data_IF_742291481063
#
_entry.id   IF_742291481063
#
_cell.length_a   1.000
_cell.length_b   1.000
_cell.length_c   1.000
_cell.angle_alpha   90.00
_cell.angle_beta   90.00
_cell.angle_gamma   90.00
#
_symmetry.space_group_name_H-M   'P 1'
#
loop_
_entity.id
_entity.type
_entity.pdbx_description
1 polymer ?
#
# COMPACT_ATOMS: atom_id res chain seq x y z
N UNK A 1 -23.66 -8.33 5.04
CA UNK A 1 -22.57 -8.19 6.18
C UNK A 1 -22.00 -9.43 6.56
N UNK A 2 -20.95 -9.25 6.10
CA UNK A 2 -20.18 -10.56 6.04
C UNK A 2 -19.44 -10.63 7.78
N UNK A 3 -19.99 -11.02 8.44
CA UNK A 3 -19.23 -11.69 9.41
C UNK A 3 -17.60 -12.22 9.27
N UNK A 4 -17.07 -11.80 9.01
CA UNK A 4 -15.17 -12.53 8.76
C UNK A 4 -15.00 -12.76 10.53
N UNK A 5 -14.88 -14.23 10.28
CA UNK A 5 -14.16 -14.61 11.77
C UNK A 5 -13.27 -12.90 11.96
N UNK A 6 -13.09 -12.68 13.84
CA UNK A 6 -11.82 -11.54 13.99
C UNK A 6 -10.90 -12.30 13.46
N UNK A 7 -9.49 -11.57 13.06
CA UNK A 7 -8.83 -11.88 12.89
C UNK A 7 -8.04 -12.15 14.46
N UNK A 8 -8.03 -12.95 15.03
CA UNK A 8 -7.46 -13.71 16.30
C UNK A 8 -6.24 -13.11 16.58
N UNK A 9 -5.36 -12.09 15.73
CA UNK A 9 -3.84 -12.49 16.15
C UNK A 9 -3.90 -10.64 15.44
N UNK A 10 -3.93 -9.95 16.15
CA UNK A 10 -3.51 -8.13 15.59
C UNK A 10 -2.39 -8.29 15.60
N UNK A 11 -2.02 -7.29 14.44
CA UNK A 11 -0.69 -7.06 14.13
C UNK A 11 -0.23 -6.08 15.58
N UNK A 12 1.19 -6.12 15.63
CA UNK A 12 2.28 -6.29 16.75
C UNK A 12 1.97 -7.04 17.66
N UNK A 13 0.98 -7.72 17.90
CA UNK A 13 1.12 -9.28 19.35
C UNK A 13 1.44 -10.17 18.92
N UNK A 14 2.63 -9.93 17.92
CA UNK A 14 3.42 -11.62 17.36
C UNK A 14 4.52 -11.73 18.26
N UNK A 15 4.53 -13.20 18.75
CA UNK A 15 5.45 -13.33 19.88
C UNK A 15 6.36 -14.59 19.30
N UNK A 16 7.60 -14.95 20.05
CA UNK A 16 8.55 -15.63 18.97
C UNK A 16 8.11 -16.78 18.41
N UNK A 17 6.83 -17.68 19.07
CA UNK A 17 6.33 -18.44 18.87
C UNK A 17 5.53 -18.55 17.31
N UNK A 18 4.78 -17.54 17.44
CA UNK A 18 4.32 -16.85 15.73
C UNK A 18 5.21 -17.19 14.78
N UNK A 19 6.51 -17.19 14.77
CA UNK A 19 7.36 -17.58 14.03
C UNK A 19 8.72 -18.70 13.57
N UNK A 20 7.53 -19.55 14.10
CA UNK A 20 8.21 -21.13 14.07
C UNK A 20 7.17 -21.93 13.34
N UNK A 21 7.66 -22.87 12.26
CA UNK A 21 6.92 -23.83 11.76
C UNK A 21 6.38 -24.55 13.35
N UNK A 22 5.85 -25.77 12.06
CA UNK A 22 5.64 -27.19 13.01
C UNK A 22 6.76 -27.93 13.79
N UNK A 23 7.66 -27.73 13.24
CA UNK A 23 8.78 -28.35 13.06
C UNK A 23 9.94 -27.89 14.35
N UNK A 24 9.28 -26.49 14.39
CA UNK A 24 10.05 -25.58 15.23
C UNK A 24 11.35 -24.61 14.65
N UNK A 25 11.21 -24.59 13.46
CA UNK A 25 12.36 -24.08 12.63
C UNK A 25 11.40 -22.43 12.47
N UNK A 26 12.52 -21.57 12.15
CA UNK A 26 11.86 -20.11 12.60
C UNK A 26 11.65 -19.73 11.09
N UNK A 27 10.68 -19.16 11.06
CA UNK A 27 10.09 -18.70 9.89
C UNK A 27 10.32 -17.56 9.70
N UNK A 28 9.79 -16.45 8.40
CA UNK A 28 10.10 -14.84 8.37
C UNK A 28 9.18 -14.44 9.08
N UNK A 29 9.36 -13.40 10.00
CA UNK A 29 8.48 -12.56 10.64
C UNK A 29 7.28 -12.00 9.26
N UNK A 30 6.44 -12.20 9.51
CA UNK A 30 5.47 -11.91 9.07
C UNK A 30 5.35 -12.78 7.79
N UNK A 31 4.78 -14.08 8.17
CA UNK A 31 4.55 -14.52 6.95
C UNK A 31 3.64 -14.30 5.79
N UNK A 32 2.40 -13.41 6.28
CA UNK A 32 1.96 -13.46 5.04
C UNK A 32 2.79 -12.29 3.98
N UNK A 33 3.58 -11.73 4.52
CA UNK A 33 4.13 -10.67 3.45
C UNK A 33 4.96 -12.09 2.61
N UNK A 34 5.28 -12.59 2.47
CA UNK A 34 5.58 -13.75 1.51
C UNK A 34 4.43 -14.55 0.69
N UNK A 35 3.79 -14.88 1.29
CA UNK A 35 2.27 -15.20 0.75
C UNK A 35 2.04 -14.62 -0.09
N UNK A 36 1.22 -13.01 0.11
CA UNK A 36 -0.15 -12.54 -0.83
C UNK A 36 1.24 -12.10 -2.03
N UNK A 37 2.56 -12.14 -2.07
CA UNK A 37 3.02 -11.63 -3.44
C UNK A 37 2.55 -13.28 -4.62
N UNK A 38 2.50 -14.15 -4.40
CA UNK A 38 2.37 -15.23 -4.91
C UNK A 38 0.73 -15.57 -5.43
N UNK A 39 0.04 -15.11 -3.71
CA UNK A 39 -1.63 -14.80 -4.40
C UNK A 39 -1.92 -13.62 -5.33
N UNK A 40 -1.34 -12.39 -5.17
CA UNK A 40 -1.42 -11.61 -6.28
C UNK A 40 -1.14 -11.57 -7.55
N UNK A 41 0.31 -12.46 -7.66
CA UNK A 41 0.87 -12.55 -9.14
C UNK A 41 -0.60 -13.47 -10.02
N UNK A 42 -1.61 -13.96 -9.34
CA UNK A 42 -2.09 -15.14 -9.97
C UNK A 42 -3.34 -13.56 -10.63
N UNK A 43 -3.36 -12.54 -9.74
CA UNK A 43 -4.06 -11.73 -10.34
C UNK A 43 -4.18 -11.03 -11.10
N UNK A 44 -2.83 -10.61 -11.17
CA UNK A 44 -1.95 -9.26 -12.50
C UNK A 44 -1.83 -9.97 -13.75
N UNK A 45 -1.94 -11.31 -13.48
CA UNK A 45 -1.48 -11.64 -14.83
C UNK A 45 -2.08 -11.68 -16.24
N UNK A 46 -3.01 -10.45 -15.99
CA UNK A 46 -3.88 -9.70 -17.64
C UNK A 46 -4.02 -8.00 -16.89
N UNK A 47 -3.76 -7.65 -16.03
CA UNK A 47 -3.47 -6.16 -15.63
C UNK A 47 -3.48 -5.40 -16.70
N UNK A 48 -4.15 -4.44 -16.56
CA UNK A 48 -3.97 -2.95 -17.59
C UNK A 48 -4.66 -1.95 -17.01
N UNK A 49 -4.50 -0.96 -17.25
CA UNK A 49 -5.26 0.17 -16.82
C UNK A 49 -5.91 0.26 -17.29
N UNK A 50 -7.59 0.60 -16.28
CA UNK A 50 -8.61 1.19 -16.81
C UNK A 50 -8.88 2.71 -16.68
N UNK A 51 -8.70 2.97 -18.14
CA UNK A 51 -8.74 4.19 -18.49
C UNK A 51 -10.38 5.00 -18.23
N UNK A 52 -11.25 4.08 -18.16
CA UNK A 52 -12.76 4.76 -17.87
C UNK A 52 -12.56 4.84 -16.12
N UNK A 53 -12.44 4.43 -15.68
CA UNK A 53 -12.03 4.48 -14.34
C UNK A 53 -11.02 5.35 -13.96
N UNK A 54 -10.40 5.52 -14.45
CA UNK A 54 -9.31 6.96 -13.84
C UNK A 54 -9.95 7.93 -14.64
N UNK A 55 -10.79 8.01 -15.95
CA UNK A 55 -11.05 9.36 -16.02
C UNK A 55 -12.48 9.88 -15.46
N UNK A 56 -12.87 8.83 -14.63
CA UNK A 56 -14.10 9.08 -13.55
C UNK A 56 -13.79 9.40 -12.54
N UNK A 57 -12.84 9.10 -12.20
CA UNK A 57 -11.69 9.27 -11.23
C UNK A 57 -11.20 11.06 -10.96
N UNK A 58 -10.65 11.51 -12.15
CA UNK A 58 -10.38 12.65 -12.35
C UNK A 58 -11.72 13.91 -12.38
N UNK A 59 -12.73 12.96 -13.19
CA UNK A 59 -13.87 14.06 -13.18
C UNK A 59 -14.92 14.15 -11.80
N UNK A 60 -14.48 13.07 -10.91
CA UNK A 60 -14.98 13.44 -9.49
C UNK A 60 -13.97 14.07 -8.95
N UNK A 61 -12.74 14.28 -8.78
CA UNK A 61 -11.59 15.03 -8.12
C UNK A 61 -11.65 16.47 -8.53
N UNK A 62 -11.97 17.03 -9.72
CA UNK A 62 -12.75 18.16 -10.63
C UNK A 62 -13.45 19.03 -9.77
N UNK A 63 -15.04 17.90 -9.63
CA UNK A 63 -15.99 18.17 -9.14
C UNK A 63 -15.91 18.36 -7.79
N UNK A 64 -15.16 17.90 -6.86
CA UNK A 64 -14.22 18.46 -5.82
C UNK A 64 -14.27 19.71 -5.62
N UNK A 65 -12.90 20.19 -6.58
CA UNK A 65 -12.26 21.34 -6.53
C UNK A 65 -13.24 22.23 -6.78
N UNK A 66 -14.24 22.20 -7.79
CA UNK A 66 -15.57 23.54 -8.43
C UNK A 66 -16.09 23.85 -7.18
N UNK A 67 -16.36 22.67 -6.05
CA UNK A 67 -17.31 23.07 -5.16
C UNK A 67 -16.23 23.34 -3.79
N UNK A 68 -14.93 23.70 -3.83
CA UNK A 68 -14.30 24.28 -2.73
C UNK A 68 -14.12 22.81 -1.93
N UNK A 69 -14.16 21.94 -2.32
CA UNK A 69 -13.56 20.57 -1.12
C UNK A 69 -12.18 20.57 -1.84
N UNK A 70 -11.37 20.62 -0.43
CA UNK A 70 -9.99 20.37 -0.75
C UNK A 70 -9.79 18.77 -0.78
N UNK A 71 -9.17 18.20 -1.79
CA UNK A 71 -9.13 16.96 -2.02
C UNK A 71 -7.69 16.01 -1.75
N UNK A 72 -7.11 15.82 -0.94
CA UNK A 72 -5.64 15.19 -0.74
C UNK A 72 -5.82 13.78 -1.29
N UNK A 73 -4.95 13.20 -1.98
CA UNK A 73 -4.61 11.63 -2.03
C UNK A 73 -3.70 11.21 -1.65
N UNK A 74 -4.10 9.68 -1.29
CA UNK A 74 -2.49 9.12 -0.21
C UNK A 74 -2.25 8.11 -0.99
N UNK A 75 -1.31 7.57 -1.24
CA UNK A 75 -0.67 6.37 -2.06
C UNK A 75 0.31 5.77 -0.43
N UNK A 76 -0.09 4.94 0.09
CA UNK A 76 0.51 5.02 1.37
C UNK A 76 1.81 3.72 0.82
N UNK A 77 2.59 3.78 1.91
CA UNK A 77 4.28 2.63 1.32
C UNK A 77 3.86 1.18 1.20
N UNK A 78 4.31 0.55 0.49
CA UNK A 78 3.90 -0.77 0.03
C UNK A 78 5.86 -1.44 0.04
N UNK A 79 5.56 -2.72 0.43
CA UNK A 79 6.49 -3.52 1.12
C UNK A 79 7.98 -3.60 -0.77
N UNK A 80 8.51 -3.81 -0.21
CA UNK A 80 10.10 -3.75 -1.43
C UNK A 80 9.65 -5.08 -2.44
N UNK A 81 8.91 -6.76 -1.27
CA UNK A 81 8.72 -7.43 -2.00
C UNK A 81 7.75 -7.28 -2.84
N UNK A 82 6.53 -6.94 -2.93
CA UNK A 82 5.12 -6.73 -3.77
C UNK A 82 5.39 -5.35 -4.60
N UNK A 83 6.19 -4.70 -4.53
CA UNK A 83 6.49 -3.94 -5.40
C UNK A 83 7.31 -4.21 -6.31
N UNK A 84 8.26 -4.89 -6.05
CA UNK A 84 8.96 -6.08 -6.78
C UNK A 84 8.28 -7.10 -7.68
N UNK A 85 8.02 -8.27 -6.91
CA UNK A 85 7.36 -9.43 -7.60
C UNK A 85 5.65 -9.18 -8.38
N UNK A 86 5.27 -7.91 -8.02
CA UNK A 86 3.90 -7.60 -8.55
C UNK A 86 3.99 -6.18 -9.50
N UNK A 87 4.20 -5.05 -9.00
CA UNK A 87 4.14 -4.21 -9.69
C UNK A 87 5.28 -3.95 -10.91
N UNK A 88 6.36 -4.21 -10.44
CA UNK A 88 7.22 -4.19 -11.57
C UNK A 88 7.66 -5.46 -12.34
N UNK A 89 7.19 -6.50 -12.11
CA UNK A 89 6.68 -8.09 -13.11
C UNK A 89 5.48 -7.10 -14.07
N UNK A 90 4.77 -6.71 -13.43
CA UNK A 90 3.35 -6.75 -14.29
C UNK A 90 3.58 -5.48 -14.76
N UNK A 91 4.04 -4.46 -14.99
CA UNK A 91 4.34 -3.31 -15.51
C UNK A 91 3.42 -1.93 -14.42
N UNK A 92 3.11 -2.47 -13.41
CA UNK A 92 2.44 -1.44 -12.84
C UNK A 92 3.17 -0.51 -12.63
N UNK A 93 4.37 -0.54 -11.99
CA UNK A 93 4.90 0.63 -11.52
C UNK A 93 5.36 1.95 -12.83
N UNK A 94 5.58 1.21 -13.93
CA UNK A 94 5.81 2.20 -14.90
C UNK A 94 4.65 2.97 -15.24
N UNK A 95 3.53 2.40 -15.55
CA UNK A 95 2.28 2.82 -15.92
C UNK A 95 1.77 4.00 -14.96
N UNK A 96 1.83 3.51 -13.37
CA UNK A 96 1.97 4.40 -12.35
C UNK A 96 3.03 5.45 -12.58
N UNK A 97 3.92 5.22 -12.62
CA UNK A 97 4.88 6.83 -12.24
C UNK A 97 4.75 7.22 -13.70
N UNK A 98 4.85 6.77 -15.19
CA UNK A 98 4.75 7.68 -16.53
C UNK A 98 3.04 7.96 -16.75
N UNK A 99 2.01 7.25 -16.22
CA UNK A 99 1.02 7.54 -16.81
C UNK A 99 -0.05 8.24 -15.72
N UNK A 100 -0.15 7.71 -14.62
CA UNK A 100 -1.14 8.41 -13.58
C UNK A 100 -0.48 9.13 -12.73
N UNK A 101 0.43 9.34 -12.31
CA UNK A 101 0.62 9.92 -11.18
C UNK A 101 1.29 11.62 -12.00
N UNK A 102 1.65 11.53 -13.08
CA UNK A 102 1.37 12.51 -14.00
C UNK A 102 -0.10 13.48 -14.25
N UNK A 103 -0.79 12.70 -14.38
CA UNK A 103 -1.99 13.33 -14.65
C UNK A 103 -2.84 13.54 -13.03
N UNK A 104 -2.23 12.92 -12.04
CA UNK A 104 -2.50 13.48 -10.88
C UNK A 104 -1.88 15.22 -10.51
N UNK A 105 -1.32 14.99 -10.35
CA UNK A 105 0.29 16.17 -10.19
C UNK A 105 0.01 17.45 -10.93
N UNK A 106 -0.92 17.32 -12.07
CA UNK A 106 -1.25 18.22 -12.87
C UNK A 106 -2.83 18.99 -12.68
N UNK A 107 -4.00 18.08 -11.35
CA UNK A 107 -5.33 18.27 -10.69
C UNK A 107 -4.75 19.76 -9.64
N UNK A 108 -5.69 20.02 -9.34
CA UNK A 108 -6.12 21.05 -8.08
C UNK A 108 -6.47 20.28 -6.98
N UNK A 109 -5.43 19.50 -6.37
CA UNK A 109 -5.89 18.52 -5.39
C UNK A 109 -4.08 17.97 -4.70
N UNK A 110 -4.06 17.76 -3.76
CA UNK A 110 -2.51 17.60 -3.25
C UNK A 110 -2.66 15.86 -3.14
N UNK A 111 -0.82 15.58 -3.89
CA UNK A 111 -1.25 13.87 -3.66
C UNK A 111 0.19 13.37 -3.14
N UNK A 112 0.45 12.76 -1.91
CA UNK A 112 0.82 12.29 -0.75
C UNK A 112 1.34 11.03 -1.24
N UNK A 113 2.53 10.77 -1.98
CA UNK A 113 3.04 9.41 -3.19
C UNK A 113 3.95 9.22 -1.76
N UNK A 114 3.58 7.99 -1.04
CA UNK A 114 4.45 6.38 -0.35
C UNK A 114 5.45 5.70 -1.08
N UNK A 115 3.93 5.75 -1.88
CA UNK A 115 4.63 3.88 -2.22
C UNK A 115 5.46 4.34 -3.49
N UNK A 116 5.75 5.06 -4.18
CA UNK A 116 7.07 5.44 -5.30
C UNK A 116 7.92 6.60 -4.78
N UNK A 117 7.48 7.23 -4.00
CA UNK A 117 8.01 8.03 -3.43
C UNK A 117 9.11 7.89 -1.87
N UNK A 118 9.48 9.07 -1.53
CA UNK A 118 10.01 8.63 0.02
C UNK A 118 8.88 8.94 1.13
N UNK A 119 9.57 7.83 2.27
CA UNK A 119 8.95 7.73 2.97
C UNK A 119 9.59 7.28 4.14
N UNK A 120 9.69 7.55 5.48
CA UNK A 120 9.89 7.35 6.54
C UNK A 120 9.82 5.58 6.54
N UNK A 121 9.58 4.62 5.94
CA UNK A 121 9.39 3.83 5.97
C UNK A 121 10.11 2.61 5.27
N UNK A 122 10.96 2.09 5.40
CA UNK A 122 11.77 1.67 4.75
C UNK A 122 11.08 -0.31 4.09
N UNK A 123 11.48 -0.52 3.30
CA UNK A 123 11.32 -1.97 2.29
C UNK A 123 11.35 -3.16 3.79
N UNK A 124 11.25 -2.66 5.33
CA UNK A 124 11.50 -3.85 6.58
C UNK A 124 10.60 -4.69 6.36
N UNK A 125 10.82 -6.29 6.56
CA UNK A 125 9.68 -7.25 7.13
C UNK A 125 8.86 -6.49 8.57
N UNK A 126 9.80 -6.00 9.53
CA UNK A 126 9.04 -5.61 10.89
C UNK A 126 7.84 -4.43 10.37
N UNK A 127 8.13 -4.10 9.14
CA UNK A 127 6.94 -2.42 9.33
C UNK A 127 5.80 -3.33 8.41
N UNK A 128 5.74 -4.40 8.07
CA UNK A 128 4.42 -4.78 7.27
C UNK A 128 3.81 -6.23 7.94
N UNK A 129 2.53 -6.15 7.97
CA UNK A 129 2.02 -7.11 8.14
C UNK A 129 1.85 -8.21 7.16
N UNK A 130 1.66 -7.51 5.82
CA UNK A 130 1.33 -8.50 4.58
C UNK A 130 2.04 -7.99 3.28
N UNK A 131 2.38 -7.00 3.60
CA UNK A 131 3.12 -6.23 2.02
C UNK A 131 2.12 -5.14 1.65
N UNK A 132 0.92 -5.05 2.15
CA UNK A 132 0.26 -3.87 1.85
C UNK A 132 -0.39 -3.14 3.06
N UNK A 133 -0.02 -3.94 3.94
CA UNK A 133 -0.80 -3.25 5.35
C UNK A 133 0.62 -3.19 5.98
N UNK A 134 0.89 -1.58 6.96
CA UNK A 134 1.66 -1.47 7.66
C UNK A 134 1.13 -2.52 8.86
N UNK A 135 2.20 -2.84 9.86
CA UNK A 135 2.35 -3.68 11.30
C UNK A 135 1.97 -2.44 12.10
N UNK A 136 0.90 -2.67 12.83
CA UNK A 136 0.35 -1.91 14.09
C UNK A 136 1.34 -1.37 15.20
N UNK A 137 1.92 -1.87 15.38
CA UNK A 137 3.29 -1.54 16.35
C UNK A 137 4.41 -1.20 15.80
N UNK A 138 5.21 -1.23 14.31
CA UNK A 138 6.27 -1.17 14.05
C UNK A 138 5.75 -0.17 12.68
N UNK A 139 5.03 0.01 11.44
CA UNK A 139 5.66 0.49 10.64
C UNK A 139 4.10 1.65 10.68
N UNK A 140 3.12 1.72 11.07
CA UNK A 140 2.03 2.52 11.28
C UNK A 140 1.81 3.55 12.26
N UNK A 141 2.62 3.41 13.15
CA UNK A 141 3.34 4.57 14.06
C UNK A 141 3.72 5.49 13.50
N UNK A 142 4.73 5.10 12.95
CA UNK A 142 5.59 6.19 12.57
C UNK A 142 5.16 6.59 10.96
N UNK A 143 4.54 6.45 10.17
CA UNK A 143 3.73 6.43 8.87
C UNK A 143 2.68 7.03 9.35
N UNK A 144 1.98 6.81 10.24
CA UNK A 144 0.90 8.04 10.42
C UNK A 144 1.22 9.39 11.24
N UNK A 145 2.84 9.50 11.84
CA UNK A 145 3.25 10.54 12.26
C UNK A 145 3.28 11.69 10.98
N UNK A 146 4.40 10.56 10.23
CA UNK A 146 4.70 11.35 8.76
C UNK A 146 3.65 11.76 7.80
N UNK A 147 2.86 11.04 7.59
CA UNK A 147 1.66 11.54 7.28
C UNK A 147 0.52 12.70 7.62
N UNK A 148 1.13 12.87 8.98
CA UNK A 148 0.03 14.00 10.05
C UNK A 148 1.11 15.33 9.65
N UNK A 149 2.57 15.08 9.61
CA UNK A 149 3.00 16.54 9.18
C UNK A 149 3.30 16.67 7.43
N UNK A 150 2.75 15.66 6.96
CA UNK A 150 3.06 16.60 5.66
C UNK A 150 1.76 17.01 5.27
N UNK A 151 0.19 16.70 6.14
CA UNK A 151 -1.10 17.17 5.52
C UNK A 151 -1.00 18.09 6.50
N UNK A 152 -0.16 18.55 7.07
CA UNK A 152 -0.36 20.42 7.94
C UNK A 152 0.39 21.35 6.76
N UNK A 153 1.88 20.87 6.11
CA UNK A 153 2.35 21.58 5.28
C UNK A 153 1.40 22.53 4.39
#
# INVERSE_FOLDING_TARGET
TVKGTPDTIESGDWTAADYLDDAGNTIPLHKKLYEYPALITTRCQNWTLNETELAEFLAMAQRCADRGVELTIVLPPMAANVRTEVCDAFGITAVMQDEVLPLLEKQNFTVLNYEWGTSCITDDDTQFFDGFHLDEKYGLPDWTAELFDDMQR
#
